data_IF_075536341437
#
_entry.id   IF_075536341437
#
_cell.length_a   1.000
_cell.length_b   1.000
_cell.length_c   1.000
_cell.angle_alpha   90.00
_cell.angle_beta   90.00
_cell.angle_gamma   90.00
#
_symmetry.space_group_name_H-M   'P 1'
#
loop_
_entity.id
_entity.type
_entity.pdbx_description
1 polymer ?
#
# COMPACT_ATOMS: atom_id res chain seq x y z
N UNK A 1 -12.82 -19.75 -6.85
CA UNK A 1 -11.48 -19.52 -6.48
C UNK A 1 -10.52 -19.04 -7.27
N UNK A 2 -10.35 -18.83 -8.42
CA UNK A 2 -9.21 -18.42 -9.35
C UNK A 2 -9.41 -17.31 -9.16
N UNK A 3 -10.81 -16.66 -9.46
CA UNK A 3 -11.56 -15.22 -9.60
C UNK A 3 -10.64 -14.11 -8.29
N UNK A 4 -10.61 -14.80 -6.78
CA UNK A 4 -10.80 -14.16 -5.23
C UNK A 4 -8.98 -14.25 -5.81
N UNK A 5 -7.87 -15.11 -5.91
CA UNK A 5 -7.09 -15.11 -6.03
C UNK A 5 -6.26 -13.77 -7.16
N UNK A 6 -6.95 -14.19 -7.89
CA UNK A 6 -6.89 -12.70 -9.24
C UNK A 6 -6.93 -11.44 -8.14
N UNK A 7 -7.84 -11.13 -7.79
CA UNK A 7 -8.61 -9.74 -7.31
C UNK A 7 -7.23 -9.61 -6.34
N UNK A 8 -6.97 -10.32 -5.42
CA UNK A 8 -5.92 -10.59 -3.97
C UNK A 8 -4.53 -9.84 -5.11
N UNK A 9 -4.29 -10.48 -6.18
CA UNK A 9 -2.80 -10.04 -7.21
C UNK A 9 -3.07 -8.85 -7.22
N UNK A 10 -4.39 -8.36 -7.59
CA UNK A 10 -4.44 -7.11 -7.92
C UNK A 10 -4.55 -5.92 -7.23
N UNK A 11 -5.38 -6.24 -6.22
CA UNK A 11 -4.65 -5.09 -4.92
C UNK A 11 -3.54 -5.02 -4.63
N UNK A 12 -2.16 -6.27 -4.55
CA UNK A 12 -1.04 -5.43 -4.33
C UNK A 12 -0.26 -4.77 -5.55
N UNK A 13 -0.39 -5.66 -6.80
CA UNK A 13 -0.01 -4.98 -8.26
C UNK A 13 -0.15 -3.41 -8.28
N UNK A 14 -1.68 -3.25 -8.18
CA UNK A 14 -1.51 -2.36 -8.69
C UNK A 14 -1.37 -0.79 -8.21
N UNK A 15 -1.33 -0.81 -6.93
CA UNK A 15 -0.56 0.57 -6.26
C UNK A 15 1.25 0.31 -6.03
N UNK A 16 1.60 -0.70 -6.75
CA UNK A 16 3.08 -0.73 -7.00
C UNK A 16 3.09 -0.29 -8.14
N UNK A 17 2.45 -0.32 -9.26
CA UNK A 17 2.57 0.13 -10.91
C UNK A 17 1.97 1.69 -10.49
N UNK A 18 1.18 2.04 -10.02
CA UNK A 18 0.51 3.38 -10.14
C UNK A 18 1.79 4.17 -9.40
N UNK A 19 2.39 3.51 -8.19
CA UNK A 19 3.65 4.60 -7.38
C UNK A 19 4.83 4.21 -8.65
N UNK A 20 5.40 3.31 -9.10
CA UNK A 20 6.36 3.27 -10.18
C UNK A 20 5.99 3.94 -11.27
N UNK A 21 4.76 4.17 -11.83
CA UNK A 21 3.99 5.38 -12.93
C UNK A 21 4.54 6.68 -12.38
N UNK A 22 3.92 7.23 -11.23
CA UNK A 22 4.20 8.45 -10.56
C UNK A 22 6.25 8.72 -10.48
N UNK A 23 6.50 7.80 -10.12
CA UNK A 23 8.10 7.89 -9.91
C UNK A 23 9.16 8.09 -10.92
N UNK A 24 8.36 7.10 -11.79
CA UNK A 24 8.99 7.43 -13.37
C UNK A 24 8.30 8.45 -14.29
N UNK A 25 7.41 9.51 -14.16
CA UNK A 25 7.25 10.77 -14.39
C UNK A 25 8.00 11.59 -13.32
N UNK A 26 8.16 11.69 -12.50
CA UNK A 26 9.06 12.77 -11.82
C UNK A 26 10.64 12.93 -12.46
N UNK A 27 11.05 14.20 -12.82
CA UNK A 27 12.64 14.92 -12.85
C UNK A 27 13.28 14.22 -12.32
N UNK A 28 14.39 14.08 -12.59
CA UNK A 28 15.81 13.66 -11.81
C UNK A 28 16.02 14.24 -10.22
N UNK A 29 15.87 15.38 -10.24
CA UNK A 29 15.72 16.12 -9.18
C UNK A 29 14.82 15.76 -7.83
N UNK A 30 13.60 15.78 -8.27
CA UNK A 30 12.74 15.75 -8.04
C UNK A 30 12.79 14.08 -6.98
N UNK A 31 13.09 13.26 -7.99
CA UNK A 31 13.40 11.66 -7.65
C UNK A 31 14.04 11.69 -6.49
N UNK A 32 14.94 12.39 -6.67
CA UNK A 32 16.58 12.13 -5.90
C UNK A 32 15.63 12.74 -4.39
N UNK A 33 14.93 14.03 -4.08
CA UNK A 33 14.37 14.25 -2.92
C UNK A 33 13.48 13.44 -2.29
N UNK A 34 12.44 12.94 -3.28
CA UNK A 34 11.55 11.65 -2.77
C UNK A 34 12.35 10.97 -2.60
N UNK A 35 12.89 9.71 -2.85
CA UNK A 35 14.18 8.92 -2.17
C UNK A 35 14.72 9.24 -0.93
N UNK A 36 14.98 10.58 -0.76
CA UNK A 36 15.60 10.88 0.41
C UNK A 36 14.39 11.25 1.57
N UNK A 37 13.28 11.40 1.39
CA UNK A 37 11.98 11.80 1.93
C UNK A 37 11.91 10.48 2.11
N UNK A 38 11.82 9.34 0.99
CA UNK A 38 10.90 8.05 1.60
C UNK A 38 11.68 7.33 2.61
N UNK A 39 13.30 7.74 2.85
CA UNK A 39 14.06 7.07 3.89
C UNK A 39 13.00 7.30 5.18
N UNK A 40 12.97 8.87 5.18
CA UNK A 40 11.80 9.39 6.73
C UNK A 40 11.27 8.33 7.29
N UNK A 41 11.49 8.27 8.57
CA UNK A 41 10.29 7.01 9.36
C UNK A 41 9.28 7.95 9.06
N UNK A 42 8.94 9.02 9.43
CA UNK A 42 7.33 10.04 9.20
C UNK A 42 7.11 9.83 8.01
N UNK A 43 7.67 9.35 7.15
CA UNK A 43 6.84 9.23 5.73
C UNK A 43 6.39 7.71 5.44
N UNK A 44 7.53 6.79 5.90
CA UNK A 44 6.92 5.56 6.29
C UNK A 44 5.14 5.37 7.17
N UNK A 45 5.23 6.29 8.53
CA UNK A 45 4.45 6.28 9.23
C UNK A 45 3.13 7.01 8.60
N UNK A 46 3.28 8.45 7.79
CA UNK A 46 1.83 8.75 7.47
C UNK A 46 1.63 8.10 5.93
N UNK A 47 2.25 7.64 5.25
CA UNK A 47 1.86 6.97 3.69
C UNK A 47 2.25 5.26 3.39
N UNK A 48 2.99 5.06 4.32
CA UNK A 48 3.06 2.98 3.97
C UNK A 48 2.50 2.45 5.04
N UNK A 49 2.28 3.12 6.41
CA UNK A 49 0.95 2.10 6.85
C UNK A 49 -0.55 2.69 6.78
N UNK A 50 -0.88 3.50 5.83
CA UNK A 50 -2.08 3.64 5.30
C UNK A 50 -2.36 2.61 4.62
N UNK A 51 -1.54 2.88 3.49
CA UNK A 51 -1.06 2.60 2.44
C UNK A 51 -1.23 0.74 2.71
N UNK A 52 -0.45 0.40 3.12
CA UNK A 52 -0.45 -1.15 3.90
C UNK A 52 -1.93 -1.52 4.72
N UNK A 53 -2.26 -0.74 5.94
CA UNK A 53 -3.57 -1.29 6.24
C UNK A 53 -4.44 -1.20 5.33
N UNK A 54 -4.75 -0.53 4.32
CA UNK A 54 -5.51 -0.35 3.50
C UNK A 54 -5.77 -2.01 2.32
N UNK A 55 -4.69 -2.18 2.04
CA UNK A 55 -4.23 -3.40 1.35
C UNK A 55 -4.55 -4.98 2.44
N UNK A 56 -3.77 -4.96 3.79
CA UNK A 56 -4.67 -5.80 4.10
C UNK A 56 -5.65 -5.94 4.72
N UNK A 57 -6.71 -4.41 5.16
CA UNK A 57 -8.71 -4.67 4.62
C UNK A 57 -8.75 -5.34 3.98
N UNK A 58 -8.74 -4.88 2.47
CA UNK A 58 -9.17 -5.58 1.78
C UNK A 58 -8.74 -6.81 1.10
N UNK A 59 -7.56 -7.60 1.34
CA UNK A 59 -7.26 -9.12 1.21
C UNK A 59 -7.95 -9.40 2.01
N UNK A 60 -8.38 -9.36 3.38
CA UNK A 60 -9.25 -9.83 4.40
C UNK A 60 -10.47 -9.74 3.86
N UNK A 61 -10.80 -8.75 3.29
CA UNK A 61 -13.03 -8.92 2.78
C UNK A 61 -12.56 -9.91 1.81
N UNK A 62 -11.84 -9.96 0.73
CA UNK A 62 -11.77 -10.94 -0.41
C UNK A 62 -11.58 -12.56 0.21
N UNK A 63 -10.31 -12.66 1.30
CA UNK A 63 -10.41 -13.44 1.39
C UNK A 63 -11.57 -14.07 2.99
N UNK A 64 -12.37 -13.53 3.00
CA UNK A 64 -13.10 -13.57 3.99
C UNK A 64 -12.98 -13.54 5.76
N UNK A 65 -11.55 -13.66 5.85
CA UNK A 65 -10.70 -13.78 6.82
C UNK A 65 -10.63 -12.66 7.72
N UNK A 66 -11.80 -12.78 8.59
CA UNK A 66 -11.81 -11.53 9.64
C UNK A 66 -10.54 -10.98 10.74
N UNK A 67 -9.53 -11.58 10.91
CA UNK A 67 -8.22 -11.21 11.44
C UNK A 67 -7.40 -10.39 10.45
N UNK A 68 -7.47 -10.70 9.12
CA UNK A 68 -7.04 -9.50 8.43
C UNK A 68 -7.62 -8.65 7.95
N UNK A 69 -8.86 -8.64 8.18
CA UNK A 69 -9.71 -7.58 8.13
C UNK A 69 -9.21 -6.58 9.69
N UNK A 70 -9.35 -7.17 11.22
CA UNK A 70 -8.85 -6.59 12.17
C UNK A 70 -7.31 -5.87 12.62
N UNK A 71 -6.89 -6.31 11.54
CA UNK A 71 -4.87 -5.63 11.48
C UNK A 71 -5.35 -4.84 10.57
N UNK A 72 -5.69 -4.83 9.47
CA UNK A 72 -6.05 -3.75 8.50
C UNK A 72 -6.88 -2.61 8.74
N UNK A 73 -7.59 -2.23 9.99
CA UNK A 73 -8.38 -1.51 10.46
C UNK A 73 -7.84 -0.92 11.93
N UNK A 74 -7.17 -1.38 12.36
CA UNK A 74 -5.99 -0.87 13.79
C UNK A 74 -4.84 -0.45 12.88
N UNK A 75 -4.12 -0.49 11.66
CA UNK A 75 -3.29 -0.11 11.24
C UNK A 75 -3.91 1.25 10.03
N UNK A 76 -4.93 1.20 10.13
CA UNK A 76 -5.71 2.74 9.47
C UNK A 76 -6.07 3.74 10.24
N UNK A 77 -6.27 3.21 11.70
CA UNK A 77 -7.15 3.96 13.08
C UNK A 77 -5.69 4.55 13.46
N UNK A 78 -4.93 3.86 13.94
CA UNK A 78 -3.86 4.00 14.38
C UNK A 78 -2.23 4.62 13.71
N UNK A 79 -2.39 5.17 12.54
CA UNK A 79 -1.77 6.03 11.56
C UNK A 79 -2.10 7.42 11.70
#
# INVERSE_FOLDING_TARGET
MLFIQFLTIAIWIIPILFFASIYMKMDKKDRGKFRTELKRPSVYLGMGIPVIGTLILFTGIFSATKWLQHIGVIMLLGS
#
